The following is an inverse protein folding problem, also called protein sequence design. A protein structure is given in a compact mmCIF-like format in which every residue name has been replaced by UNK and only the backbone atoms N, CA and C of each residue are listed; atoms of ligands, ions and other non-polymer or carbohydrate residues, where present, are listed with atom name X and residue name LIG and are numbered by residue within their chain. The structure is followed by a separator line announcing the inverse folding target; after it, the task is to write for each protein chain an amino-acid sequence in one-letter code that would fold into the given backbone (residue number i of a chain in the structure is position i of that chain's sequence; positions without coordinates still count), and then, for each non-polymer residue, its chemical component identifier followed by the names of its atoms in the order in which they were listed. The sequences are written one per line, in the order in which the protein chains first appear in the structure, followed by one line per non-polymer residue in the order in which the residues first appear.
data_IF_020015268148
#
_entry.id   IF_020015268148
#
_cell.length_a   1.000
_cell.length_b   1.000
_cell.length_c   1.000
_cell.angle_alpha   90.00
_cell.angle_beta   90.00
_cell.angle_gamma   90.00
#
_symmetry.space_group_name_H-M   'P 1'
#
loop_
_entity.id
_entity.type
_entity.pdbx_description
1 polymer ?
#
# COMPACT_ATOMS: atom_id res chain seq x y z
N UNK A 1 -22.69 3.03 15.28
CA UNK A 1 -23.11 2.55 14.10
C UNK A 1 -21.81 2.94 13.52
N UNK A 2 -20.37 2.51 13.08
CA UNK A 2 -20.00 2.85 12.39
C UNK A 2 -20.31 2.24 11.16
N UNK A 3 -20.63 3.73 9.93
CA UNK A 3 -21.19 3.46 8.85
C UNK A 3 -20.25 2.40 7.61
N UNK A 4 -20.88 1.41 7.17
CA UNK A 4 -20.17 0.53 6.47
C UNK A 4 -19.64 1.49 4.98
N UNK A 5 -19.56 2.14 5.11
CA UNK A 5 -18.87 3.10 4.26
C UNK A 5 -17.54 3.21 4.91
N UNK A 6 -17.32 4.14 5.99
CA UNK A 6 -15.99 4.07 6.71
C UNK A 6 -15.10 3.03 6.75
N UNK A 7 -15.57 1.75 6.43
CA UNK A 7 -15.08 0.62 6.76
C UNK A 7 -14.29 0.89 5.15
N UNK A 8 -15.16 0.66 4.50
CA UNK A 8 -14.83 0.63 2.27
C UNK A 8 -13.80 1.84 2.38
N UNK A 9 -13.78 2.84 3.09
CA UNK A 9 -13.25 4.22 2.66
C UNK A 9 -12.03 3.62 3.79
N UNK A 10 -11.83 3.00 4.27
CA UNK A 10 -10.39 3.61 5.11
C UNK A 10 -9.53 2.95 4.59
N UNK A 11 -9.20 1.82 3.39
CA UNK A 11 -8.31 1.97 2.64
C UNK A 11 -7.43 0.86 3.32
N UNK A 12 -7.92 -0.08 3.49
CA UNK A 12 -7.59 -1.06 4.71
C UNK A 12 -7.11 -2.37 3.95
N UNK A 13 -7.87 -2.91 2.79
CA UNK A 13 -7.40 -3.50 1.73
C UNK A 13 -6.92 -3.51 0.52
N UNK A 14 -5.76 -4.30 0.70
CA UNK A 14 -4.35 -4.20 -0.04
C UNK A 14 -4.97 -5.71 -1.05
N UNK A 15 -4.56 -5.32 -2.45
CA UNK A 15 -4.85 -6.25 -3.15
C UNK A 15 -3.25 -6.22 -3.98
N UNK A 16 -2.42 -7.37 -4.34
CA UNK A 16 -1.87 -7.33 -5.09
C UNK A 16 -2.27 -7.51 -6.85
N UNK A 17 -1.84 -6.86 -7.81
CA UNK A 17 -2.65 -6.83 -9.08
C UNK A 17 -2.21 -8.54 -9.58
N UNK A 18 -0.27 -8.61 -9.63
CA UNK A 18 0.20 -9.79 -10.22
C UNK A 18 2.15 -9.61 -10.09
N UNK A 19 2.27 -10.50 -9.91
CA UNK A 19 3.77 -10.64 -9.38
C UNK A 19 4.56 -9.75 -10.75
N UNK A 20 4.47 -9.92 -12.16
CA UNK A 20 4.81 -9.22 -13.15
C UNK A 20 4.32 -7.79 -13.27
N UNK A 21 3.65 -7.20 -12.39
CA UNK A 21 3.11 -5.15 -12.50
C UNK A 21 3.71 -5.17 -11.28
N UNK A 22 4.61 -5.97 -10.10
CA UNK A 22 4.73 -4.77 -8.47
C UNK A 22 5.69 -4.10 -8.99
N UNK A 23 5.69 -3.64 -10.53
CA UNK A 23 6.57 -2.52 -10.44
C UNK A 23 5.85 -0.75 -10.38
N UNK A 24 6.25 -0.02 -10.06
CA UNK A 24 5.86 1.48 -9.71
C UNK A 24 4.87 1.67 -10.91
N UNK A 25 5.59 1.78 -11.89
CA UNK A 25 5.03 2.39 -13.23
C UNK A 25 3.78 1.55 -13.38
N UNK A 26 3.72 0.49 -13.59
CA UNK A 26 2.52 -0.53 -13.85
C UNK A 26 1.42 -0.23 -12.91
N UNK A 27 1.81 -0.10 -11.57
CA UNK A 27 0.75 0.31 -10.83
C UNK A 27 -0.08 1.65 -10.67
N UNK A 28 0.88 2.51 -11.34
CA UNK A 28 0.76 3.66 -11.48
C UNK A 28 -0.39 4.14 -12.95
N UNK A 29 -0.08 3.30 -14.15
CA UNK A 29 -0.58 3.45 -15.27
C UNK A 29 -1.94 2.64 -14.72
N UNK A 30 -2.06 1.53 -13.55
CA UNK A 30 -3.32 0.75 -13.34
C UNK A 30 -4.36 2.02 -13.01
N UNK A 31 -3.60 2.49 -12.08
CA UNK A 31 -4.42 3.66 -10.99
C UNK A 31 -5.02 4.26 -12.39
N UNK A 32 -3.98 4.86 -13.28
CA UNK A 32 -4.91 6.05 -14.14
C UNK A 32 -6.16 5.34 -14.80
N UNK A 33 -6.42 4.19 -15.34
CA UNK A 33 -7.36 3.68 -15.69
C UNK A 33 -8.56 3.05 -15.27
N UNK A 34 -8.08 3.08 -13.81
CA UNK A 34 -9.44 2.85 -13.33
C UNK A 34 -10.02 4.02 -12.40
N UNK A 35 -8.99 4.64 -12.44
CA UNK A 35 -10.00 6.09 -11.81
C UNK A 35 -10.40 6.90 -13.55
N UNK A 36 -10.34 6.91 -14.56
CA UNK A 36 -10.95 6.71 -15.73
C UNK A 36 -12.08 6.36 -15.89
N UNK A 37 -12.07 5.02 -15.63
CA UNK A 37 -13.97 4.38 -14.79
C UNK A 37 -14.23 4.84 -13.87
N UNK A 38 -13.94 5.63 -12.79
CA UNK A 38 -14.29 6.04 -11.93
C UNK A 38 -15.17 4.71 -11.16
N UNK A 39 -14.57 3.78 -11.02
CA UNK A 39 -14.69 1.90 -9.98
C UNK A 39 -14.53 2.72 -8.65
N UNK A 40 -12.73 3.28 -8.71
CA UNK A 40 -12.25 3.39 -7.36
C UNK A 40 -11.63 4.85 -7.27
N UNK A 41 -12.24 5.86 -6.33
CA UNK A 41 -11.47 7.26 -6.40
C UNK A 41 -10.52 7.13 -5.43
N UNK A 42 -9.89 6.33 -4.52
CA UNK A 42 -8.80 6.29 -3.69
C UNK A 42 -7.78 5.11 -3.71
N UNK A 43 -7.09 5.00 -4.96
CA UNK A 43 -6.39 4.20 -4.68
C UNK A 43 -4.65 4.50 -4.83
N UNK A 44 -3.99 4.07 -4.07
CA UNK A 44 -2.61 4.15 -3.55
C UNK A 44 -1.66 3.48 -3.41
N UNK A 45 -0.34 3.36 -4.37
CA UNK A 45 0.60 2.47 -4.32
C UNK A 45 1.27 2.40 -3.10
N UNK A 46 0.99 1.01 -2.77
CA UNK A 46 1.99 0.66 -1.26
C UNK A 46 3.45 -0.43 -2.28
N UNK A 47 4.58 -0.06 -0.85
CA UNK A 47 5.44 -0.94 -1.46
C UNK A 47 6.13 -2.06 -0.24
N UNK A 48 6.08 -2.76 -0.64
CA UNK A 48 6.74 -3.64 0.79
C UNK A 48 7.67 -3.13 1.15
N UNK A 49 8.32 -2.76 2.80
CA UNK A 49 9.23 -1.97 2.98
C UNK A 49 9.49 -2.55 4.72
N UNK A 50 10.65 -2.54 4.83
CA UNK A 50 11.27 -2.53 6.57
C UNK A 50 10.06 -1.43 7.42
N UNK A 51 8.91 -2.31 8.09
CA UNK A 51 8.28 -1.41 8.85
C UNK A 51 9.49 -0.51 9.58
N UNK A 52 9.19 0.64 10.34
CA UNK A 52 10.28 1.78 11.02
C UNK A 52 8.44 2.11 12.30
N UNK A 53 9.45 2.03 13.30
CA UNK A 53 9.06 2.83 14.01
C UNK A 53 8.39 4.05 14.19
N UNK A 54 7.74 4.50 14.98
CA UNK A 54 7.54 6.76 15.40
C UNK A 54 9.00 7.22 15.34
N UNK A 55 9.85 6.05 16.09
CA UNK A 55 11.47 6.55 15.98
C UNK A 55 12.12 6.67 14.62
N UNK A 56 11.47 6.24 13.54
CA UNK A 56 12.53 5.94 12.52
C UNK A 56 13.33 4.79 12.70
N UNK A 57 13.37 3.62 13.62
CA UNK A 57 14.47 2.49 13.21
C UNK A 57 13.80 1.79 12.62
N UNK A 58 14.73 0.52 12.43
CA UNK A 58 13.45 -0.85 11.58
C UNK A 58 13.23 -1.30 13.40
N UNK A 59 11.52 -2.00 13.02
CA UNK A 59 11.09 -2.88 13.59
C UNK A 59 11.41 -4.22 13.48
N UNK A 60 11.71 -5.23 14.53
CA UNK A 60 12.11 -6.72 14.32
C UNK A 60 11.47 -7.82 14.80
N UNK A 61 11.23 -8.61 13.92
CA UNK A 61 10.52 -9.75 14.64
C UNK A 61 11.28 -10.35 15.80
N UNK A 62 10.31 -11.25 16.77
CA UNK A 62 11.08 -11.65 17.41
C UNK A 62 12.26 -12.68 17.37
N UNK A 63 12.61 -12.58 16.18
CA UNK A 63 13.62 -13.78 16.03
C UNK A 63 15.01 -12.85 15.16
N UNK A 64 14.67 -11.74 15.65
CA UNK A 64 15.64 -10.83 15.01
C UNK A 64 15.71 -10.32 13.33
N UNK A 65 14.98 -10.78 12.85
CA UNK A 65 14.76 -10.15 11.22
C UNK A 65 13.97 -8.79 11.27
N UNK A 66 14.11 -8.00 9.45
CA UNK A 66 13.81 -6.64 10.26
C UNK A 66 12.17 -7.26 9.58
N UNK A 67 11.35 -6.26 10.21
CA UNK A 67 9.72 -6.89 10.06
C UNK A 67 9.16 -6.24 9.04
N UNK A 68 8.79 -6.58 7.81
CA UNK A 68 7.83 -6.11 6.69
C UNK A 68 6.86 -5.58 6.90
N UNK A 69 6.61 -4.66 5.87
CA UNK A 69 4.89 -4.34 5.78
C UNK A 69 4.67 -3.58 4.56
N UNK A 70 3.65 -3.59 4.34
CA UNK A 70 3.27 -2.85 3.41
C UNK A 70 2.73 -0.98 4.11
N UNK A 71 3.70 -0.09 2.80
CA UNK A 71 3.61 1.32 2.98
C UNK A 71 3.59 2.27 2.06
N UNK A 72 2.96 3.17 2.26
CA UNK A 72 2.80 4.20 1.07
C UNK A 72 4.24 4.30 0.18
N UNK A 73 4.03 4.29 -1.36
CA UNK A 73 5.34 3.96 -2.00
C UNK A 73 5.20 5.80 -2.26
N UNK A 74 6.70 5.98 -1.57
CA UNK A 74 7.18 7.76 -1.98
C UNK A 74 8.55 7.37 -2.66
N UNK A 75 8.33 8.22 -3.68
CA UNK A 75 9.90 8.59 -5.42
C UNK A 75 10.71 9.13 -4.17
N UNK A 76 10.69 9.24 -3.21
CA UNK A 76 11.89 9.98 -2.48
C UNK A 76 12.86 9.40 -2.24
N UNK A 77 14.38 8.80 -2.50
CA UNK A 77 15.36 8.26 -2.03
C UNK A 77 16.01 9.28 -1.81
#
# INVERSE_FOLDING_TARGET
MSDYADVIMSGTRTAQLCQPFDAPQFAQQFMQLVREQDDCRDLHVKARTVKKDASGKPMKTKKGAPMMGWQPWSTTA
#
